data_IF_763347009060
#
_entry.id   IF_763347009060
#
_cell.length_a   1.000
_cell.length_b   1.000
_cell.length_c   1.000
_cell.angle_alpha   90.00
_cell.angle_beta   90.00
_cell.angle_gamma   90.00
#
_symmetry.space_group_name_H-M   'P 1'
#
loop_
_entity.id
_entity.type
_entity.pdbx_description
1 polymer ?
#
# COMPACT_ATOMS: atom_id res chain seq x y z
N UNK A 1 8.62 0.22 -21.40
CA UNK A 1 7.32 -0.47 -21.38
C UNK A 1 7.71 -0.40 -19.32
N UNK A 2 6.81 0.47 -18.74
CA UNK A 2 6.95 1.23 -17.02
C UNK A 2 5.61 0.29 -16.61
N UNK A 3 6.14 -0.74 -15.63
CA UNK A 3 5.18 -1.15 -14.69
C UNK A 3 5.49 -1.22 -13.33
N UNK A 4 4.20 -0.67 -12.96
CA UNK A 4 4.14 -0.02 -11.41
C UNK A 4 3.03 -0.92 -10.90
N UNK A 5 3.41 -1.94 -10.22
CA UNK A 5 2.54 -2.91 -9.07
C UNK A 5 3.47 -2.58 -7.19
N UNK A 6 4.58 -2.58 -6.72
CA UNK A 6 5.10 -1.83 -6.23
C UNK A 6 5.17 -0.33 -5.46
N UNK A 7 5.14 0.65 -6.19
CA UNK A 7 5.06 2.15 -5.64
C UNK A 7 3.44 2.57 -4.62
N UNK A 8 2.50 1.51 -5.16
CA UNK A 8 1.29 1.74 -3.79
C UNK A 8 1.55 1.65 -2.20
N UNK A 9 2.19 0.34 -2.32
CA UNK A 9 2.08 0.01 -0.74
C UNK A 9 3.60 1.16 -0.23
N UNK A 10 4.33 0.81 -0.87
CA UNK A 10 5.49 2.16 -0.37
C UNK A 10 5.35 3.12 -0.18
N UNK A 11 4.35 4.60 -1.02
CA UNK A 11 4.26 5.52 -1.18
C UNK A 11 3.38 6.06 -0.78
N UNK A 12 2.72 5.14 0.16
CA UNK A 12 2.01 5.59 1.21
C UNK A 12 2.73 5.81 2.67
N UNK A 13 4.11 5.98 2.91
CA UNK A 13 4.59 5.62 3.80
C UNK A 13 5.47 6.75 3.57
N UNK A 14 5.84 7.56 2.72
CA UNK A 14 6.72 8.49 2.58
C UNK A 14 6.17 9.63 2.19
N UNK A 15 4.97 10.22 2.07
CA UNK A 15 4.42 11.03 1.59
C UNK A 15 4.28 12.08 2.63
N UNK A 16 4.13 11.69 3.89
CA UNK A 16 4.25 12.35 4.92
C UNK A 16 4.84 13.30 5.72
N UNK A 17 5.66 14.74 4.84
CA UNK A 17 6.30 15.68 5.08
C UNK A 17 5.70 17.03 5.02
N UNK A 18 5.50 17.51 6.20
CA UNK A 18 5.63 18.92 6.63
C UNK A 18 4.40 20.08 5.95
N UNK A 19 3.98 20.46 7.32
CA UNK A 19 3.52 21.48 6.97
C UNK A 19 3.84 21.80 9.15
N UNK A 20 4.58 22.59 9.87
CA UNK A 20 4.67 22.79 10.89
C UNK A 20 4.13 24.15 10.87
N UNK A 21 2.87 24.03 11.60
CA UNK A 21 2.16 25.33 12.35
C UNK A 21 1.99 25.26 13.78
N UNK A 22 2.33 26.47 14.24
CA UNK A 22 2.63 26.43 15.73
C UNK A 22 1.64 26.15 16.72
N UNK A 23 1.03 25.46 17.42
CA UNK A 23 0.24 24.98 18.33
C UNK A 23 -0.14 25.90 19.47
N UNK A 24 -0.97 26.15 19.96
CA UNK A 24 -1.12 27.03 21.41
C UNK A 24 -0.98 25.88 22.50
N UNK A 25 -0.16 26.41 23.36
CA UNK A 25 -0.08 25.26 25.04
C UNK A 25 -1.29 24.73 25.43
N UNK A 26 -1.12 23.52 25.11
CA UNK A 26 -2.49 22.62 26.11
C UNK A 26 -1.91 22.61 27.97
N UNK A 27 -2.73 22.30 28.74
CA UNK A 27 -3.13 22.01 29.87
C UNK A 27 -2.33 21.44 30.56
N UNK A 28 -1.72 21.22 31.36
CA UNK A 28 0.03 20.78 32.13
C UNK A 28 -0.47 19.47 32.37
N UNK A 29 -1.51 18.41 31.71
CA UNK A 29 -1.89 16.82 32.17
C UNK A 29 -0.05 16.58 31.20
N UNK A 30 0.68 15.37 31.50
CA UNK A 30 2.01 15.07 31.31
C UNK A 30 0.49 13.63 29.76
N UNK A 31 1.37 14.13 28.77
CA UNK A 31 0.89 13.34 27.75
C UNK A 31 1.08 11.95 27.48
N UNK A 32 0.37 11.21 27.41
CA UNK A 32 0.32 10.04 27.18
C UNK A 32 1.03 9.09 26.03
N UNK A 33 1.99 7.97 26.64
CA UNK A 33 3.06 7.50 25.70
C UNK A 33 2.68 7.60 23.96
N UNK A 34 1.70 7.13 23.99
CA UNK A 34 1.01 7.17 22.36
C UNK A 34 0.90 8.81 21.60
N UNK A 35 0.32 9.58 22.78
CA UNK A 35 0.63 11.03 22.38
C UNK A 35 1.77 11.44 21.67
N UNK A 36 3.09 11.08 23.09
CA UNK A 36 4.12 11.58 22.35
C UNK A 36 4.82 11.26 21.14
N UNK A 37 4.70 9.59 21.19
CA UNK A 37 5.07 8.84 19.85
C UNK A 37 4.48 9.72 18.75
N UNK A 38 2.88 9.93 18.85
CA UNK A 38 2.95 10.57 17.52
C UNK A 38 2.82 11.95 17.30
N UNK A 39 3.09 12.68 18.26
CA UNK A 39 3.64 14.16 18.28
C UNK A 39 4.91 14.04 18.02
N UNK A 40 5.97 13.23 17.85
CA UNK A 40 7.34 12.90 17.52
C UNK A 40 7.23 12.32 16.30
N UNK A 41 6.11 12.00 15.78
CA UNK A 41 5.91 11.46 14.19
C UNK A 41 5.41 11.80 13.35
N UNK A 42 4.62 13.60 14.16
CA UNK A 42 3.96 14.74 13.03
C UNK A 42 3.07 13.98 12.71
N UNK A 43 2.35 13.28 13.12
CA UNK A 43 1.23 12.96 12.61
C UNK A 43 -0.44 13.54 13.43
N UNK A 44 -0.17 14.15 14.81
CA UNK A 44 -1.20 15.21 15.23
C UNK A 44 -1.40 16.34 14.07
N UNK A 45 -2.39 16.41 14.13
CA UNK A 45 -3.19 17.94 13.37
C UNK A 45 -3.98 18.19 14.32
N UNK A 46 -2.90 19.89 15.02
CA UNK A 46 -4.07 20.47 16.17
C UNK A 46 -5.35 21.02 16.56
N UNK A 47 -6.17 20.83 14.89
CA UNK A 47 -6.92 20.66 14.67
C UNK A 47 -8.41 20.06 14.93
N UNK A 48 -8.28 18.90 15.39
CA UNK A 48 -8.65 17.65 15.41
C UNK A 48 -8.95 17.10 16.30
N UNK A 49 -10.40 17.22 16.42
CA UNK A 49 -11.18 16.08 18.16
C UNK A 49 -10.78 15.11 17.73
N UNK A 50 -9.28 14.51 17.96
CA UNK A 50 -9.02 13.05 18.01
C UNK A 50 -8.84 12.41 19.04
N UNK A 51 -9.33 11.31 19.95
CA UNK A 51 -9.11 10.86 21.10
C UNK A 51 -8.00 9.87 20.83
N UNK A 52 -6.55 9.50 21.80
CA UNK A 52 -5.80 8.74 22.06
C UNK A 52 -5.95 7.94 23.41
N UNK A 53 -5.37 6.93 23.25
CA UNK A 53 -5.72 5.83 23.81
C UNK A 53 -4.49 4.99 24.16
N UNK A 54 -3.99 4.27 25.11
CA UNK A 54 -2.72 3.64 25.33
C UNK A 54 -3.60 2.24 25.47
N UNK A 55 -3.28 1.53 24.70
CA UNK A 55 -3.10 0.19 24.86
C UNK A 55 -2.28 -0.64 25.11
N UNK A 56 -2.04 -1.80 25.55
CA UNK A 56 -0.66 -3.13 25.60
C UNK A 56 -0.11 -3.32 24.71
N UNK A 57 1.14 -3.50 24.24
CA UNK A 57 2.06 -2.89 23.24
C UNK A 57 1.16 -2.09 21.91
N UNK A 58 0.62 -1.26 21.95
CA UNK A 58 -0.24 -0.03 21.32
C UNK A 58 -0.97 1.25 21.39
N UNK A 59 -1.03 1.76 20.54
CA UNK A 59 -1.86 2.81 20.67
C UNK A 59 -3.13 2.53 19.68
N UNK A 60 -4.26 3.81 19.94
CA UNK A 60 -5.60 3.65 19.25
C UNK A 60 -5.91 5.04 19.34
N UNK A 61 -6.22 5.37 17.80
CA UNK A 61 -6.31 7.08 17.47
C UNK A 61 -7.64 6.93 17.02
N UNK A 62 -8.56 7.62 17.28
CA UNK A 62 -9.90 7.79 16.73
C UNK A 62 -10.47 8.94 16.75
N UNK A 63 -11.05 9.68 15.49
CA UNK A 63 -11.68 10.51 14.83
C UNK A 63 -10.51 11.20 14.11
N UNK A 64 -9.31 10.50 13.72
CA UNK A 64 -8.45 11.40 13.22
C UNK A 64 -8.74 12.06 11.79
N UNK A 65 -8.18 13.30 11.38
CA UNK A 65 -8.38 13.35 9.96
C UNK A 65 -6.73 14.21 9.57
N UNK A 66 -6.73 13.55 8.31
CA UNK A 66 -5.12 13.85 7.51
C UNK A 66 -5.40 15.47 6.43
N UNK A 67 -4.90 16.26 6.60
CA UNK A 67 -5.33 17.07 5.23
C UNK A 67 -3.76 16.73 4.44
N UNK A 68 -4.03 16.20 3.00
CA UNK A 68 -2.90 16.64 2.22
C UNK A 68 -3.27 17.89 1.24
N UNK A 69 -3.34 18.69 1.88
CA UNK A 69 -3.77 20.01 0.83
C UNK A 69 -4.84 21.14 1.68
N UNK A 70 -4.71 22.28 0.60
CA UNK A 70 -5.91 23.30 0.98
C UNK A 70 -7.15 22.79 0.89
N UNK A 71 -7.50 21.24 -0.43
CA UNK A 71 -8.56 21.41 -0.59
C UNK A 71 -8.90 19.79 -0.57
N UNK A 72 -8.13 19.08 -0.27
CA UNK A 72 -8.07 17.30 -0.11
C UNK A 72 -7.48 16.70 1.40
N UNK A 73 -8.30 16.09 2.14
CA UNK A 73 -7.63 15.63 3.16
C UNK A 73 -8.98 14.05 3.79
N UNK A 74 -8.46 13.50 4.10
CA UNK A 74 -8.75 12.29 5.12
C UNK A 74 -9.65 12.00 6.42
N UNK A 75 -10.65 11.70 6.86
CA UNK A 75 -11.26 11.30 7.57
C UNK A 75 -11.02 9.91 8.02
N UNK A 76 -10.61 9.52 9.76
CA UNK A 76 -10.15 8.21 9.88
C UNK A 76 -11.29 7.85 10.61
N UNK A 77 -11.66 7.08 11.36
CA UNK A 77 -12.64 6.54 12.47
C UNK A 77 -11.60 5.98 13.35
N UNK A 78 -10.80 5.26 12.83
CA UNK A 78 -10.31 4.55 14.59
C UNK A 78 -9.21 4.41 13.41
N UNK A 79 -7.58 4.16 14.23
CA UNK A 79 -6.18 3.78 14.11
C UNK A 79 -5.84 3.11 14.95
N UNK A 80 -5.73 2.04 15.04
CA UNK A 80 -4.79 1.12 15.76
C UNK A 80 -3.11 0.77 15.61
N UNK A 81 -2.86 0.52 16.41
CA UNK A 81 -1.38 0.48 16.00
C UNK A 81 -0.51 -0.42 17.60
N UNK A 82 0.03 -1.61 16.90
CA UNK A 82 0.43 -2.41 17.80
C UNK A 82 2.01 -2.88 17.16
N UNK A 83 3.00 -3.10 18.37
CA UNK A 83 4.17 -3.24 17.42
C UNK A 83 5.13 -3.69 18.58
N UNK A 84 5.62 -4.88 18.36
CA UNK A 84 6.25 -5.28 19.69
C UNK A 84 7.66 -4.94 20.41
N UNK A 85 7.13 -4.70 21.88
CA UNK A 85 8.18 -3.99 22.38
C UNK A 85 8.43 -2.54 22.31
N UNK A 86 6.79 -2.10 21.68
CA UNK A 86 6.56 -0.66 21.47
C UNK A 86 7.18 0.16 22.96
N UNK A 87 6.90 -0.01 23.66
CA UNK A 87 7.70 1.06 25.31
C UNK A 87 9.16 1.59 24.47
N UNK A 88 9.72 0.24 24.21
CA UNK A 88 11.36 0.74 23.63
C UNK A 88 11.56 2.07 22.96
N UNK A 89 10.55 1.85 21.90
CA UNK A 89 10.55 2.93 20.84
C UNK A 89 10.01 4.01 21.53
N UNK A 90 8.90 4.28 22.83
CA UNK A 90 8.47 5.16 23.15
C UNK A 90 9.17 5.91 24.17
N UNK A 91 10.41 5.15 24.48
CA UNK A 91 11.17 5.99 25.79
C UNK A 91 12.33 6.69 25.45
N UNK A 92 12.56 6.75 24.36
CA UNK A 92 13.28 7.90 23.87
C UNK A 92 13.09 8.11 22.67
N UNK A 93 13.31 9.05 22.21
CA UNK A 93 13.72 9.60 20.61
C UNK A 93 13.51 8.14 19.09
N UNK A 94 12.74 7.85 18.39
CA UNK A 94 12.87 6.56 18.46
C UNK A 94 14.08 6.24 17.59
N UNK A 95 14.70 5.34 18.60
CA UNK A 95 16.26 4.49 18.43
C UNK A 95 16.20 3.51 17.02
N UNK A 96 16.19 3.69 15.98
CA UNK A 96 16.13 3.05 14.94
C UNK A 96 17.09 2.36 15.02
N UNK A 97 18.65 2.47 15.40
CA UNK A 97 19.15 1.58 15.71
C UNK A 97 19.07 0.20 16.62
N UNK A 98 18.48 0.35 17.03
CA UNK A 98 17.71 -1.07 17.74
C UNK A 98 17.39 -2.32 17.03
N UNK A 99 17.47 -3.32 17.05
CA UNK A 99 16.26 -4.82 16.70
C UNK A 99 14.95 -4.05 16.28
N UNK A 100 15.10 -4.45 14.90
CA UNK A 100 13.65 -4.45 14.29
C UNK A 100 12.32 -5.17 15.27
N UNK A 101 10.88 -4.79 15.42
CA UNK A 101 10.48 -5.20 16.18
C UNK A 101 9.77 -7.01 15.59
N UNK A 102 9.56 -7.87 16.01
CA UNK A 102 9.32 -9.36 15.88
C UNK A 102 8.17 -9.33 14.98
N UNK A 103 6.61 -8.60 15.52
CA UNK A 103 5.69 -7.89 14.89
C UNK A 103 5.04 -6.60 15.37
N UNK A 104 4.27 -6.52 13.47
CA UNK A 104 4.02 -5.32 13.87
C UNK A 104 2.41 -5.41 13.23
N UNK A 105 1.10 -4.56 13.78
CA UNK A 105 -0.18 -4.51 13.09
C UNK A 105 -0.25 -2.97 12.98
N UNK A 106 -1.02 -2.84 11.56
CA UNK A 106 -1.65 -1.66 11.83
C UNK A 106 -3.03 -1.88 11.16
N UNK A 107 -4.34 -0.95 11.69
CA UNK A 107 -5.69 -1.17 11.71
C UNK A 107 -6.29 -0.13 11.42
N UNK A 108 -6.77 0.31 9.90
CA UNK A 108 -7.41 1.68 9.55
C UNK A 108 -8.69 1.20 9.18
N UNK A 109 -9.54 1.99 10.13
CA UNK A 109 -10.81 1.93 9.75
C UNK A 109 -11.44 2.86 9.28
N UNK A 110 -12.63 2.86 8.61
CA UNK A 110 -13.14 3.89 8.36
C UNK A 110 -13.10 5.39 7.29
N UNK A 111 -11.80 4.67 6.77
CA UNK A 111 -11.07 5.99 5.79
C UNK A 111 -11.64 6.65 4.96
N UNK A 112 -11.84 7.51 5.13
CA UNK A 112 -12.94 8.42 3.81
C UNK A 112 -12.25 9.68 3.65
N UNK A 113 -12.29 10.09 1.78
CA UNK A 113 -11.98 11.05 1.34
C UNK A 113 -12.42 12.35 2.04
N UNK A 114 -12.02 13.56 2.32
CA UNK A 114 -12.54 14.66 2.15
C UNK A 114 -12.61 15.74 1.12
N UNK A 115 -13.40 16.15 0.90
CA UNK A 115 -13.25 17.44 -0.04
C UNK A 115 -13.84 18.79 0.37
N UNK A 116 -12.59 19.65 0.39
CA UNK A 116 -13.11 20.72 0.92
C UNK A 116 -13.23 21.75 -0.19
N UNK A 117 -14.25 21.91 -0.89
CA UNK A 117 -14.50 22.63 -2.52
C UNK A 117 -14.52 24.26 -2.32
N UNK A 118 -15.11 24.57 -0.52
CA UNK A 118 -15.37 25.85 0.27
C UNK A 118 -16.96 26.14 -0.28
N UNK A 119 -17.47 25.22 -1.21
CA UNK A 119 -18.82 24.98 -1.50
C UNK A 119 -19.63 23.76 -0.47
N UNK A 120 -20.30 24.38 0.93
CA UNK A 120 -20.91 23.50 1.70
C UNK A 120 -22.27 22.43 1.15
N UNK A 121 -22.59 22.46 0.46
CA UNK A 121 -23.52 21.90 -0.49
C UNK A 121 -22.41 20.58 -1.25
N UNK A 122 -21.40 21.20 -1.98
CA UNK A 122 -20.79 20.19 -2.51
C UNK A 122 -19.91 19.67 -1.88
N UNK A 123 -19.59 19.79 -0.93
CA UNK A 123 -18.61 18.95 0.26
C UNK A 123 -19.26 18.17 0.84
N UNK A 124 -21.15 18.22 1.44
CA UNK A 124 -22.08 17.31 1.66
C UNK A 124 -22.48 16.34 0.64
N UNK A 125 -22.57 16.68 -0.45
CA UNK A 125 -22.88 16.12 -1.30
C UNK A 125 -21.36 14.82 -1.69
N UNK A 126 -20.57 15.09 -1.66
CA UNK A 126 -19.55 14.62 -1.88
C UNK A 126 -19.17 13.28 -0.92
N UNK A 127 -19.66 13.79 0.69
CA UNK A 127 -19.50 13.28 1.38
C UNK A 127 -20.18 12.20 1.74
N UNK A 128 -21.26 12.35 1.52
CA UNK A 128 -22.48 11.06 1.12
C UNK A 128 -22.43 10.01 0.06
N UNK A 129 -21.21 10.29 -1.37
CA UNK A 129 -20.79 9.85 -2.04
C UNK A 129 -19.51 8.97 -2.04
N UNK A 130 -19.05 9.12 -0.17
CA UNK A 130 -17.38 8.45 -0.46
C UNK A 130 -18.43 7.03 0.44
N UNK A 131 -17.76 6.23 0.18
CA UNK A 131 -17.66 4.63 0.85
C UNK A 131 -16.43 4.95 1.83
N UNK A 132 -16.56 3.95 2.96
CA UNK A 132 -15.20 4.34 4.14
C UNK A 132 -14.33 2.54 3.68
N UNK A 133 -13.24 3.00 3.57
CA UNK A 133 -12.69 1.93 3.27
C UNK A 133 -12.05 1.41 4.70
N UNK A 134 -11.22 0.24 4.73
CA UNK A 134 -10.97 -0.41 6.13
C UNK A 134 -9.49 -0.59 5.16
N UNK A 135 -8.17 -0.64 5.73
CA UNK A 135 -6.68 -0.87 5.76
C UNK A 135 -6.37 -1.71 7.32
N UNK A 136 -5.61 -2.86 6.49
CA UNK A 136 -5.20 -3.98 7.80
C UNK A 136 -3.76 -4.39 7.08
N UNK A 137 -2.79 -4.14 8.44
CA UNK A 137 -1.39 -4.53 7.53
C UNK A 137 -1.08 -5.54 8.89
N UNK A 138 -0.34 -6.75 8.69
CA UNK A 138 0.58 -7.51 9.96
C UNK A 138 1.74 -8.09 9.46
N UNK A 139 2.70 -8.12 9.97
CA UNK A 139 4.00 -9.00 9.41
C UNK A 139 4.16 -9.70 11.05
N UNK A 140 5.43 -10.73 10.58
CA UNK A 140 6.12 -11.01 11.85
C UNK A 140 7.52 -10.87 11.20
N UNK A 141 8.91 -10.82 11.86
CA UNK A 141 9.97 -10.97 11.79
C UNK A 141 10.81 -11.57 12.43
N UNK A 142 11.59 -12.54 11.89
CA UNK A 142 12.77 -13.11 12.61
C UNK A 142 13.76 -12.62 12.70
N UNK A 143 14.70 -11.99 13.61
CA UNK A 143 15.88 -11.24 13.43
C UNK A 143 17.44 -11.97 13.32
N UNK A 144 16.97 -13.69 13.79
CA UNK A 144 17.64 -14.39 14.04
C UNK A 144 18.15 -14.81 12.77
N UNK A 145 17.11 -15.27 11.78
CA UNK A 145 17.39 -15.63 10.08
C UNK A 145 16.82 -14.59 9.01
N UNK A 146 16.49 -13.09 9.68
CA UNK A 146 16.37 -12.00 8.99
C UNK A 146 14.89 -12.35 7.89
N UNK A 147 14.53 -13.32 8.37
CA UNK A 147 12.84 -14.04 7.71
C UNK A 147 11.94 -12.62 8.12
N UNK A 148 11.30 -11.87 6.81
CA UNK A 148 10.60 -11.23 7.18
C UNK A 148 9.18 -11.46 6.10
N UNK A 149 7.74 -12.18 7.02
CA UNK A 149 6.80 -12.45 6.73
C UNK A 149 5.47 -11.78 6.70
N UNK A 150 5.36 -10.82 5.52
CA UNK A 150 3.90 -9.55 5.48
C UNK A 150 2.87 -10.63 5.12
N UNK A 151 2.44 -10.99 6.43
CA UNK A 151 1.33 -12.28 6.54
C UNK A 151 0.13 -11.45 5.55
N UNK A 152 -0.34 -10.32 5.80
CA UNK A 152 -1.75 -9.61 4.85
C UNK A 152 -1.60 -8.11 4.79
N UNK A 153 -1.38 -7.25 3.80
CA UNK A 153 -1.58 -6.15 3.68
C UNK A 153 -2.82 -6.05 2.93
N UNK A 154 -4.21 -5.48 3.35
CA UNK A 154 -5.76 -5.82 3.24
C UNK A 154 -5.90 -4.57 2.66
N UNK A 155 -6.89 -4.05 1.85
CA UNK A 155 -7.95 -3.15 1.54
C UNK A 155 -9.22 -4.15 1.60
N UNK A 156 -10.26 -3.15 2.33
CA UNK A 156 -11.70 -3.74 2.05
C UNK A 156 -12.28 -2.63 2.14
N UNK A 157 -13.71 -3.22 1.14
CA UNK A 157 -14.50 -1.95 1.30
C UNK A 157 -15.95 -2.54 0.57
N UNK A 158 -16.80 -2.65 1.54
CA UNK A 158 -18.40 -3.11 0.87
C UNK A 158 -18.84 -2.54 0.10
N UNK A 159 -18.35 -1.91 -0.94
CA UNK A 159 -18.42 -0.99 -2.27
C UNK A 159 -17.94 -1.64 -3.61
N UNK A 160 -16.12 -1.46 -2.95
CA UNK A 160 -15.71 -2.21 -4.18
C UNK A 160 -15.02 -3.21 -4.19
N UNK A 161 -14.85 -3.90 -3.01
CA UNK A 161 -14.59 -5.40 -2.66
C UNK A 161 -13.27 -5.16 -2.10
N UNK A 162 -12.51 -6.25 -2.22
CA UNK A 162 -11.11 -6.29 -1.04
C UNK A 162 -9.84 -6.91 -2.18
N UNK A 163 -8.60 -6.04 -1.79
CA UNK A 163 -7.55 -6.40 -2.26
C UNK A 163 -6.54 -6.93 -1.12
N UNK A 164 -5.55 -7.61 -0.92
CA UNK A 164 -4.57 -8.27 -0.08
C UNK A 164 -3.65 -8.68 -0.76
N UNK A 165 -2.21 -8.29 -0.02
CA UNK A 165 -0.85 -8.66 -0.64
C UNK A 165 -0.44 -9.48 0.76
N UNK A 166 0.26 -9.90 -0.10
CA UNK A 166 1.19 -11.16 1.24
C UNK A 166 2.18 -11.56 0.80
N UNK A 167 3.56 -11.28 1.77
CA UNK A 167 5.18 -11.42 0.49
C UNK A 167 5.99 -11.60 1.91
N UNK A 168 6.91 -12.46 1.10
CA UNK A 168 8.20 -13.57 2.16
C UNK A 168 9.22 -12.79 1.81
N UNK A 169 9.97 -11.97 2.62
CA UNK A 169 11.39 -11.46 2.67
C UNK A 169 12.30 -11.52 3.32
N UNK A 170 13.99 -11.39 2.86
CA UNK A 170 14.71 -11.91 3.76
C UNK A 170 15.36 -11.37 3.54
N UNK A 171 15.57 -10.40 5.22
CA UNK A 171 16.18 -8.97 5.25
C UNK A 171 18.05 -9.39 6.06
N UNK A 172 19.08 -8.70 6.49
CA UNK A 172 20.20 -8.65 6.61
C UNK A 172 19.44 -9.55 8.01
N UNK A 173 20.49 -10.38 8.78
CA UNK A 173 20.38 -10.90 9.85
C UNK A 173 20.71 -9.93 10.86
N UNK A 174 19.95 -9.85 12.29
CA UNK A 174 20.22 -8.54 12.83
C UNK A 174 20.15 -7.09 12.39
N UNK A 175 19.03 -6.78 11.48
CA UNK A 175 18.95 -5.55 11.19
C UNK A 175 17.92 -5.16 11.91
N UNK A 176 18.75 -3.54 11.50
CA UNK A 176 17.78 -2.62 12.30
C UNK A 176 17.16 -1.69 11.84
N UNK A 177 15.77 -0.79 11.82
CA UNK A 177 14.97 -0.31 10.96
C UNK A 177 16.21 0.86 10.63
N UNK A 178 17.31 1.51 11.02
CA UNK A 178 18.38 1.76 10.78
C UNK A 178 18.79 1.41 9.52
N UNK A 179 19.39 0.41 9.60
CA UNK A 179 20.18 0.06 8.71
C UNK A 179 19.68 -0.77 7.46
N UNK A 180 17.92 -0.95 7.76
CA UNK A 180 17.12 -1.44 6.32
C UNK A 180 16.72 0.12 5.79
N UNK A 181 16.66 1.26 6.00
CA UNK A 181 16.76 2.89 5.59
C UNK A 181 18.13 3.11 4.90
N UNK A 182 18.98 3.03 6.05
CA UNK A 182 20.41 3.27 5.05
C UNK A 182 20.79 2.20 4.02
N UNK A 183 20.84 1.13 3.83
CA UNK A 183 21.10 -0.06 3.19
C UNK A 183 20.07 -1.29 2.45
N UNK A 184 18.88 -1.34 1.90
CA UNK A 184 18.04 -2.28 2.22
C UNK A 184 18.25 -3.49 0.87
N UNK A 185 19.32 -3.85 1.33
CA UNK A 185 19.62 -5.44 1.16
C UNK A 185 18.54 -6.60 1.49
N UNK A 186 17.64 -6.45 0.60
CA UNK A 186 16.48 -7.09 1.13
C UNK A 186 16.17 -7.77 -0.43
N UNK A 187 15.83 -9.53 -0.03
CA UNK A 187 15.15 -10.47 -1.32
C UNK A 187 14.05 -11.01 -1.11
N UNK A 188 13.05 -10.75 -1.82
CA UNK A 188 11.86 -10.90 -2.30
C UNK A 188 11.77 -12.77 -2.20
N UNK A 189 11.11 -13.32 -1.57
CA UNK A 189 10.95 -15.10 -2.28
C UNK A 189 9.54 -15.34 -2.40
N UNK A 190 8.93 -14.59 -2.37
CA UNK A 190 6.98 -14.63 -2.55
C UNK A 190 6.55 -13.57 -2.57
N UNK A 191 5.44 -13.77 -3.23
CA UNK A 191 4.44 -12.33 -3.35
C UNK A 191 3.17 -12.88 -4.16
N UNK A 192 2.37 -13.02 -3.12
CA UNK A 192 0.67 -13.16 -3.46
C UNK A 192 -0.19 -11.80 -3.36
N UNK A 193 -0.95 -11.85 -4.76
CA UNK A 193 -1.90 -10.96 -4.58
C UNK A 193 -3.13 -11.62 -4.40
N UNK A 194 -4.26 -11.20 -4.08
CA UNK A 194 -5.65 -11.04 -4.17
C UNK A 194 -6.51 -9.97 -3.95
N UNK A 195 -7.22 -9.93 -5.41
CA UNK A 195 -8.40 -9.12 -5.51
C UNK A 195 -10.00 -9.81 -5.92
N UNK A 196 -10.63 -8.99 -4.81
CA UNK A 196 -12.17 -9.71 -4.98
C UNK A 196 -12.50 -8.57 -5.37
N UNK A 197 -12.70 -8.17 -7.04
CA UNK A 197 -13.06 -7.16 -7.75
C UNK A 197 -14.45 -6.83 -7.70
N UNK A 198 -14.87 -5.59 -6.85
CA UNK A 198 -16.34 -5.34 -7.18
C UNK A 198 -16.49 -3.82 -7.65
N UNK A 199 -15.53 -2.87 -7.96
CA UNK A 199 -14.61 -1.85 -8.24
C UNK A 199 -13.67 -1.21 -7.88
N UNK A 200 -12.96 -2.11 -7.19
CA UNK A 200 -11.33 -1.49 -6.30
C UNK A 200 -10.48 -1.35 -7.06
N UNK A 201 -10.74 -2.08 -8.27
CA UNK A 201 -9.76 -2.61 -9.21
C UNK A 201 -10.17 -0.66 -10.38
N UNK A 202 -11.07 -0.77 -10.83
CA UNK A 202 -11.64 1.07 -11.45
C UNK A 202 -10.98 1.88 -10.39
N UNK A 203 -11.71 1.95 -9.62
CA UNK A 203 -11.34 3.20 -8.41
C UNK A 203 -10.06 3.77 -7.76
N UNK A 204 -8.95 2.92 -7.26
CA UNK A 204 -7.95 2.58 -6.99
C UNK A 204 -6.59 2.58 -7.62
N UNK A 205 -6.86 1.32 -8.72
CA UNK A 205 -5.77 0.80 -9.31
C UNK A 205 -5.63 1.41 -10.85
N UNK A 206 -6.55 1.01 -11.41
CA UNK A 206 -6.89 2.09 -12.93
C UNK A 206 -6.79 3.75 -13.16
N UNK A 207 -6.56 4.47 -11.92
CA UNK A 207 -6.19 5.56 -12.33
C UNK A 207 -4.69 5.91 -11.95
N UNK A 208 -4.18 5.20 -11.22
CA UNK A 208 -2.70 4.70 -10.90
C UNK A 208 -1.77 4.32 -12.11
N UNK A 209 -2.50 3.26 -13.22
CA UNK A 209 -1.90 2.82 -13.72
C UNK A 209 -2.42 3.84 -15.23
N UNK A 210 -3.34 4.44 -15.28
CA UNK A 210 -3.58 6.03 -16.46
C UNK A 210 -2.16 6.86 -16.27
N UNK A 211 -2.13 7.03 -15.29
CA UNK A 211 -0.99 8.42 -14.70
C UNK A 211 0.31 7.66 -15.13
N UNK A 212 0.74 6.51 -15.11
CA UNK A 212 1.88 6.15 -15.49
C UNK A 212 1.79 5.34 -17.02
N UNK A 213 0.97 4.96 -17.30
CA UNK A 213 1.21 4.20 -18.71
C UNK A 213 0.75 5.32 -19.53
N UNK A 214 0.88 6.81 -19.41
CA UNK A 214 0.41 7.61 -20.03
C UNK A 214 1.45 7.58 -21.40
N UNK A 215 0.77 6.65 -22.23
CA UNK A 215 1.43 6.35 -23.80
C UNK A 215 1.91 7.86 -24.19
N UNK A 216 2.75 8.31 -24.55
CA UNK A 216 2.86 9.77 -24.94
C UNK A 216 2.14 9.42 -26.37
N UNK A 217 0.63 9.63 -26.78
CA UNK A 217 0.28 9.78 -27.82
C UNK A 217 1.06 11.00 -28.58
N UNK A 218 1.64 10.27 -29.69
CA UNK A 218 2.62 11.31 -30.38
C UNK A 218 1.51 12.27 -31.10
N UNK A 219 0.31 12.53 -30.84
CA UNK A 219 -0.66 13.29 -31.47
C UNK A 219 -1.71 13.83 -30.59
N UNK A 220 -1.92 13.18 -29.53
CA UNK A 220 -2.72 14.15 -28.81
C UNK A 220 -4.18 14.63 -28.87
N UNK A 221 -4.71 13.55 -29.81
CA UNK A 221 -6.17 13.16 -30.06
C UNK A 221 -6.70 11.71 -30.21
N UNK A 222 -6.18 10.31 -29.73
CA UNK A 222 -6.52 9.11 -29.45
C UNK A 222 -7.24 9.34 -28.39
N UNK A 223 -9.03 8.66 -28.84
CA UNK A 223 -9.13 8.23 -27.79
C UNK A 223 -9.02 6.80 -26.71
N UNK A 224 -9.53 7.64 -26.00
CA UNK A 224 -8.94 6.54 -24.51
C UNK A 224 -9.62 5.34 -24.49
N UNK A 225 -10.26 4.90 -25.04
CA UNK A 225 -10.51 3.27 -25.14
C UNK A 225 -9.52 2.86 -26.23
N UNK A 226 -9.37 3.55 -27.26
CA UNK A 226 -7.78 2.88 -28.16
C UNK A 226 -6.76 2.93 -27.41
N UNK A 227 -6.56 3.67 -26.53
CA UNK A 227 -5.10 3.76 -25.77
C UNK A 227 -5.29 2.29 -24.93
N UNK A 228 -6.54 2.17 -24.16
CA UNK A 228 -6.98 1.02 -23.15
C UNK A 228 -6.66 -0.41 -24.38
N UNK A 229 -6.81 -0.53 -25.23
CA UNK A 229 -6.88 -1.73 -26.34
C UNK A 229 -5.92 -1.61 -26.75
N UNK A 230 -5.08 -0.31 -27.15
CA UNK A 230 -3.34 -0.98 -26.95
C UNK A 230 -2.56 -1.67 -26.25
N UNK A 231 -3.03 -1.10 -24.76
CA UNK A 231 -2.19 -1.37 -23.39
C UNK A 231 -2.56 -2.81 -23.51
N UNK A 232 -3.75 -3.29 -23.57
CA UNK A 232 -4.15 -4.71 -23.40
C UNK A 232 -3.51 -5.22 -24.21
N UNK A 233 -3.22 -5.32 -25.73
CA UNK A 233 -2.78 -5.89 -26.87
C UNK A 233 -1.32 -6.02 -26.52
N UNK A 234 -0.51 -5.12 -26.18
CA UNK A 234 1.12 -4.81 -25.93
C UNK A 234 1.04 -5.86 -24.31
N UNK A 235 0.23 -6.04 -23.34
CA UNK A 235 0.24 -6.45 -22.39
C UNK A 235 0.14 -7.94 -22.37
N UNK A 236 -1.00 -8.76 -23.51
CA UNK A 236 -1.25 -9.87 -23.81
C UNK A 236 -0.41 -10.54 -24.51
N UNK A 237 0.59 -9.60 -25.33
CA UNK A 237 1.51 -10.15 -25.96
C UNK A 237 2.84 -10.46 -25.51
N UNK A 238 2.66 -9.54 -24.58
CA UNK A 238 4.26 -10.05 -23.73
C UNK A 238 4.04 -11.73 -22.70
N UNK A 239 2.52 -11.80 -22.35
CA UNK A 239 2.03 -12.53 -21.57
C UNK A 239 1.97 -13.95 -22.30
N UNK A 240 1.49 -13.89 -23.52
CA UNK A 240 1.77 -15.09 -24.44
C UNK A 240 3.00 -15.35 -24.85
N UNK A 241 4.10 -14.38 -24.85
CA UNK A 241 5.23 -14.76 -25.41
C UNK A 241 6.46 -15.38 -24.29
N UNK A 242 5.49 -15.11 -22.69
CA UNK A 242 6.44 -16.01 -21.00
C UNK A 242 6.57 -17.38 -21.84
N UNK A 243 7.56 -17.98 -21.38
CA UNK A 243 8.19 -19.64 -21.19
C UNK A 243 7.31 -20.02 -20.46
N UNK A 244 7.06 -21.84 -20.92
CA UNK A 244 6.10 -22.30 -19.56
C UNK A 244 6.58 -22.76 -18.69
N UNK A 245 7.93 -22.92 -18.14
CA UNK A 245 8.62 -22.99 -17.18
C UNK A 245 8.48 -21.65 -16.22
N UNK A 246 7.60 -20.17 -16.88
CA UNK A 246 7.52 -19.10 -16.18
C UNK A 246 6.29 -19.75 -15.49
N UNK A 247 5.16 -19.68 -16.43
CA UNK A 247 3.84 -19.67 -16.35
C UNK A 247 3.34 -20.92 -17.04
N UNK A 248 2.51 -21.47 -16.50
CA UNK A 248 1.64 -22.58 -17.00
C UNK A 248 0.30 -22.54 -17.65
N UNK A 249 0.10 -23.24 -18.72
CA UNK A 249 -1.11 -23.31 -19.34
C UNK A 249 -2.47 -22.49 -19.12
N UNK A 250 -2.49 -22.80 -17.64
CA UNK A 250 -3.83 -22.62 -17.24
C UNK A 250 -4.02 -21.44 -16.54
N UNK A 251 -2.63 -20.65 -15.59
CA UNK A 251 -2.37 -19.56 -15.35
C UNK A 251 -2.46 -18.82 -16.67
N UNK A 252 -1.64 -18.94 -17.70
CA UNK A 252 -1.53 -17.87 -18.34
C UNK A 252 -3.17 -17.59 -19.41
N UNK A 253 -3.72 -18.59 -19.12
CA UNK A 253 -5.06 -18.53 -19.68
C UNK A 253 -6.23 -17.49 -18.89
N UNK A 254 -5.75 -17.90 -17.87
CA UNK A 254 -6.57 -17.14 -16.45
C UNK A 254 -5.92 -15.60 -16.49
N UNK A 255 -4.96 -15.14 -16.81
CA UNK A 255 -4.04 -14.18 -16.66
C UNK A 255 -4.63 -13.21 -18.43
N UNK A 256 -4.71 -13.87 -19.28
CA UNK A 256 -4.73 -13.17 -20.56
C UNK A 256 -6.41 -13.18 -20.65
N UNK A 257 -7.31 -13.81 -19.71
CA UNK A 257 -8.79 -13.43 -19.53
C UNK A 257 -8.93 -12.42 -18.74
N UNK A 258 -8.04 -12.00 -17.47
CA UNK A 258 -8.25 -11.01 -16.46
C UNK A 258 -7.75 -9.50 -17.29
N UNK A 259 -7.24 -9.56 -18.03
CA UNK A 259 -6.60 -8.38 -19.05
C UNK A 259 -7.39 -8.01 -19.91
N UNK A 260 -8.28 -9.56 -20.86
CA UNK A 260 -9.49 -9.05 -21.85
C UNK A 260 -10.38 -8.42 -21.08
N UNK A 261 -10.80 -8.60 -20.21
CA UNK A 261 -12.07 -8.03 -18.95
C UNK A 261 -11.43 -6.31 -18.62
N UNK A 262 -10.08 -6.15 -18.75
CA UNK A 262 -9.94 -4.56 -18.18
C UNK A 262 -10.89 -3.74 -19.30
N UNK A 263 -11.27 -2.61 -18.95
CA UNK A 263 -11.04 -1.75 -17.95
C UNK A 263 -11.33 -2.64 -16.20
N UNK A 264 -12.56 -3.25 -16.53
CA UNK A 264 -13.86 -4.17 -15.81
C UNK A 264 -13.52 -4.78 -15.44
N UNK A 265 -12.19 -5.56 -14.94
CA UNK A 265 -12.69 -7.23 -14.59
C UNK A 265 -13.53 -7.05 -13.17
N UNK A 266 -14.30 -7.92 -13.33
CA UNK A 266 -15.10 -8.63 -12.38
C UNK A 266 -14.96 -9.65 -11.71
N UNK A 267 -14.72 -9.63 -10.07
CA UNK A 267 -14.72 -11.03 -9.41
C UNK A 267 -13.34 -11.37 -8.93
N UNK A 268 -12.99 -12.59 -9.05
CA UNK A 268 -11.75 -13.15 -8.01
C UNK A 268 -10.64 -13.63 -9.09
N UNK A 269 -9.60 -12.82 -8.31
CA UNK A 269 -8.24 -12.63 -8.98
C UNK A 269 -7.29 -12.64 -8.28
N UNK A 270 -6.47 -13.85 -8.27
CA UNK A 270 -5.30 -14.25 -7.35
C UNK A 270 -3.76 -14.43 -8.32
N UNK A 271 -2.81 -13.56 -8.45
CA UNK A 271 -1.69 -13.92 -8.35
C UNK A 271 -0.57 -14.03 -7.09
N UNK A 272 0.36 -15.03 -7.74
CA UNK A 272 1.24 -15.93 -6.94
C UNK A 272 2.48 -15.61 -7.43
N UNK A 273 3.82 -14.59 -7.01
CA UNK A 273 4.68 -14.70 -7.37
C UNK A 273 5.67 -15.79 -6.67
N UNK A 274 6.36 -16.49 -7.63
CA UNK A 274 7.92 -17.35 -6.19
C UNK A 274 8.51 -17.52 -7.24
N UNK A 275 9.93 -17.03 -6.27
CA UNK A 275 11.32 -17.09 -6.77
C UNK A 275 12.70 -18.06 -6.37
N UNK A 276 12.88 -18.99 -7.27
CA UNK A 276 13.44 -19.56 -6.97
C UNK A 276 14.73 -19.47 -6.51
N UNK A 277 15.75 -18.63 -7.17
CA UNK A 277 16.48 -17.47 -6.64
C UNK A 277 15.86 -16.06 -6.06
N UNK A 278 15.77 -16.03 -4.87
CA UNK A 278 15.21 -14.63 -4.12
C UNK A 278 15.79 -13.55 -5.22
N UNK A 279 14.69 -12.57 -5.05
CA UNK A 279 14.73 -11.68 -6.26
C UNK A 279 15.36 -10.04 -5.20
N UNK A 280 16.47 -9.44 -5.05
CA UNK A 280 17.17 -8.21 -4.97
C UNK A 280 16.13 -7.42 -4.89
N UNK A 281 15.65 -6.57 -3.52
CA UNK A 281 14.61 -5.30 -3.70
C UNK A 281 15.70 -4.50 -3.04
N UNK A 282 16.14 -3.57 -4.09
CA UNK A 282 16.99 -2.39 -3.77
C UNK A 282 16.01 -1.24 -3.96
N UNK A 283 15.50 -0.86 -2.48
CA UNK A 283 14.45 0.36 -2.59
C UNK A 283 14.94 1.80 -3.29
N UNK A 284 16.41 2.24 -2.89
CA UNK A 284 16.80 3.43 -3.62
C UNK A 284 17.25 3.44 -5.01
N UNK A 285 17.85 2.30 -5.61
CA UNK A 285 18.18 2.28 -7.21
C UNK A 285 17.23 2.12 -8.11
N UNK A 286 16.49 1.55 -7.70
CA UNK A 286 15.59 0.72 -9.05
C UNK A 286 14.09 1.53 -9.21
N UNK A 287 14.10 2.27 -10.63
CA UNK A 287 12.46 2.62 -11.09
C UNK A 287 11.56 1.35 -10.47
N UNK A 288 10.74 1.56 -10.03
CA UNK A 288 9.28 0.40 -9.93
C UNK A 288 9.24 -0.04 -11.36
N UNK A 289 9.62 0.33 -12.43
CA UNK A 289 9.25 -0.28 -13.61
C UNK A 289 10.01 -1.75 -14.30
N UNK A 290 11.42 -1.07 -13.59
CA UNK A 290 12.40 -2.20 -13.49
C UNK A 290 12.38 -3.38 -12.85
N UNK A 291 11.84 -2.97 -11.28
CA UNK A 291 11.67 -3.90 -10.44
C UNK A 291 10.33 -5.33 -11.18
N UNK A 292 9.51 -4.25 -11.66
CA UNK A 292 8.39 -4.91 -11.63
C UNK A 292 8.92 -6.01 -13.32
N UNK A 293 9.49 -5.64 -14.35
CA UNK A 293 10.20 -6.02 -15.11
C UNK A 293 10.87 -7.37 -14.76
N UNK A 294 11.92 -7.18 -13.74
CA UNK A 294 12.73 -8.17 -13.29
C UNK A 294 12.29 -8.86 -12.54
N UNK A 295 10.97 -8.77 -11.46
CA UNK A 295 10.16 -9.57 -10.96
C UNK A 295 9.27 -10.71 -11.52
N UNK A 296 9.00 -10.28 -13.02
CA UNK A 296 8.00 -11.05 -14.08
C UNK A 296 8.95 -11.67 -14.75
N UNK A 297 10.32 -11.30 -15.10
CA UNK A 297 11.58 -12.34 -15.78
C UNK A 297 11.97 -13.32 -14.48
N UNK A 298 11.94 -13.02 -13.21
CA UNK A 298 12.51 -14.07 -12.69
C UNK A 298 11.76 -14.88 -12.00
N UNK A 299 10.03 -14.65 -11.51
CA UNK A 299 9.13 -15.75 -11.14
C UNK A 299 8.74 -16.52 -11.63
N UNK A 300 8.40 -17.89 -10.73
CA UNK A 300 7.23 -18.88 -11.12
C UNK A 300 6.35 -17.80 -11.18
N UNK A 301 5.22 -17.95 -12.09
CA UNK A 301 3.70 -17.62 -11.87
C UNK A 301 2.74 -18.22 -12.06
N UNK A 302 1.90 -17.90 -11.13
CA UNK A 302 0.23 -19.02 -10.87
C UNK A 302 -0.67 -17.63 -10.80
N UNK A 303 -1.83 -18.04 -11.70
CA UNK A 303 -3.10 -17.24 -11.46
C UNK A 303 -3.87 -18.01 -11.57
N UNK A 304 -4.81 -17.18 -10.80
CA UNK A 304 -6.56 -17.53 -10.88
C UNK A 304 -7.44 -16.36 -11.28
N UNK A 305 -8.37 -16.59 -12.26
CA UNK A 305 -9.06 -15.76 -12.18
C UNK A 305 -10.76 -16.41 -12.45
N UNK A 306 -12.00 -15.71 -12.07
CA UNK A 306 -12.75 -16.26 -12.01
C UNK A 306 -13.80 -15.22 -11.65
N UNK A 307 -14.64 -14.94 -12.51
CA UNK A 307 -15.85 -14.23 -13.06
C UNK A 307 -16.64 -14.55 -12.40
N UNK A 308 -17.77 -13.49 -11.67
CA UNK A 308 -18.47 -13.64 -10.45
C UNK A 308 -19.79 -13.98 -11.22
#
# INVERSE_FOLDING_TARGET
MRFILPTILLSLATSFAFAQTEAPAPDNAPLSQCEKFLDGMSLLTPDNDYAVRDIPDGCIVSNSMYQTGSIMGWTVERVIFELDHLQDFLSELPDFGKAAPTWGRIAIDGVRMRLQSGNKVSDYITSIQQWPMDFTAFYRFNPQSGYLHIQNAEINSIKFGKASVSAEINLPVDASIASLAANPTATLSSLRLRLDNQGLWESLVLPVLANYAALPSETGEEDPETDIARLRDIVSKSVEAMPDSQIDTKSRKALLNFIRDMPYPAGFFTLDLHFDNPMPIGLNDMEPSKIAEHALAAAKISVTYRVR
#
